data_IF_223188336728
#
_entry.id   IF_223188336728
#
_cell.length_a   1.000
_cell.length_b   1.000
_cell.length_c   1.000
_cell.angle_alpha   90.00
_cell.angle_beta   90.00
_cell.angle_gamma   90.00
#
_symmetry.space_group_name_H-M   'P 1'
#
loop_
_entity.id
_entity.type
_entity.pdbx_description
1 polymer ?
#
# COMPACT_ATOMS: atom_id res chain seq x y z
N UNK A 1 9.13 -23.95 -9.98
CA UNK A 1 9.44 -23.58 -8.73
C UNK A 1 8.00 -22.02 -8.65
N UNK A 2 7.21 -22.12 -7.64
CA UNK A 2 6.29 -21.41 -7.53
C UNK A 2 6.19 -19.90 -7.75
N UNK A 3 6.58 -19.09 -8.04
CA UNK A 3 6.14 -17.38 -8.35
C UNK A 3 6.68 -16.90 -6.68
N UNK A 4 7.95 -16.88 -6.52
CA UNK A 4 8.16 -15.99 -5.51
C UNK A 4 7.66 -14.49 -4.88
N UNK A 5 7.18 -13.58 -6.40
CA UNK A 5 6.96 -12.50 -5.96
C UNK A 5 5.22 -12.54 -6.56
N UNK A 6 4.44 -11.51 -5.77
CA UNK A 6 2.93 -11.12 -5.63
C UNK A 6 2.69 -10.53 -7.44
N UNK A 7 1.61 -10.95 -7.64
CA UNK A 7 1.34 -10.58 -9.36
C UNK A 7 1.00 -9.45 -9.05
N UNK A 8 0.02 -8.83 -8.14
CA UNK A 8 -0.15 -7.47 -8.01
C UNK A 8 0.49 -7.15 -6.09
N UNK A 9 0.76 -6.20 -6.13
CA UNK A 9 1.25 -5.43 -5.52
C UNK A 9 1.31 -3.93 -5.04
N UNK A 10 1.68 -3.58 -3.77
CA UNK A 10 1.36 -2.02 -3.34
C UNK A 10 2.14 -1.71 -2.42
N UNK A 11 2.97 -0.93 -2.53
CA UNK A 11 3.83 -0.21 -1.63
C UNK A 11 3.89 1.24 -1.38
N UNK A 12 3.68 1.61 -0.17
CA UNK A 12 3.34 3.11 0.00
C UNK A 12 4.24 3.68 1.11
N UNK A 13 5.31 4.96 1.34
CA UNK A 13 5.84 5.07 2.79
C UNK A 13 5.27 6.77 2.90
N UNK A 14 5.04 7.28 4.12
CA UNK A 14 5.01 8.54 3.92
C UNK A 14 5.63 8.47 5.51
N UNK A 15 6.02 10.34 5.80
CA UNK A 15 6.91 11.39 6.26
C UNK A 15 6.26 12.45 6.70
N UNK A 16 5.69 12.30 7.59
CA UNK A 16 4.94 13.95 8.01
C UNK A 16 5.67 15.21 7.92
N UNK A 17 5.29 15.76 7.03
CA UNK A 17 6.54 16.71 6.22
C UNK A 17 4.88 18.13 6.34
N UNK A 18 5.82 19.40 6.89
CA UNK A 18 5.56 20.31 7.38
C UNK A 18 4.46 21.21 6.42
N UNK A 19 3.26 21.58 5.97
CA UNK A 19 2.48 22.08 4.85
C UNK A 19 3.23 23.43 4.83
N UNK A 20 3.42 23.97 3.99
CA UNK A 20 4.05 24.90 3.68
C UNK A 20 2.68 25.93 3.69
N UNK A 21 2.25 26.09 4.38
CA UNK A 21 0.89 27.04 4.53
C UNK A 21 0.35 26.74 5.72
N UNK A 22 0.52 25.83 6.65
CA UNK A 22 -0.31 25.45 7.63
C UNK A 22 0.43 26.05 9.19
N UNK A 23 -0.42 26.08 10.42
CA UNK A 23 -0.30 26.76 11.50
C UNK A 23 0.16 24.92 11.94
N UNK A 24 0.84 25.29 13.03
CA UNK A 24 1.44 24.33 14.00
C UNK A 24 0.44 23.28 14.44
N UNK A 25 -1.00 23.34 14.92
CA UNK A 25 -2.04 22.79 15.05
C UNK A 25 -1.97 21.57 14.15
N UNK A 26 -1.66 20.40 14.75
CA UNK A 26 -2.32 18.95 14.62
C UNK A 26 -0.78 18.66 13.57
N UNK A 27 0.43 19.47 13.46
CA UNK A 27 1.67 18.32 12.64
C UNK A 27 2.24 17.99 14.02
N UNK A 28 2.57 16.50 13.26
CA UNK A 28 3.59 15.59 14.10
C UNK A 28 5.02 15.48 12.99
N UNK A 29 5.84 15.86 13.52
CA UNK A 29 7.28 16.02 13.00
C UNK A 29 7.34 14.57 13.33
N UNK A 30 7.61 13.63 13.73
CA UNK A 30 7.86 12.71 14.06
C UNK A 30 7.00 11.49 13.57
N UNK A 31 6.15 11.81 12.79
CA UNK A 31 4.97 11.00 12.21
C UNK A 31 5.40 10.16 10.97
N UNK A 32 5.51 8.85 11.37
CA UNK A 32 5.72 8.25 9.54
C UNK A 32 4.79 6.80 9.67
N UNK A 33 4.26 6.21 8.30
CA UNK A 33 4.23 5.20 7.77
C UNK A 33 4.65 4.50 6.82
N UNK A 34 4.46 3.20 7.04
CA UNK A 34 4.19 2.31 6.05
C UNK A 34 3.54 1.17 5.80
N UNK A 35 3.36 1.13 4.24
CA UNK A 35 2.80 0.23 3.99
C UNK A 35 3.33 -0.46 2.52
N UNK A 36 3.08 -1.98 3.05
CA UNK A 36 3.95 -3.15 1.78
C UNK A 36 2.78 -4.29 1.44
N UNK A 37 2.64 -4.96 0.66
CA UNK A 37 2.02 -5.85 0.27
C UNK A 37 1.77 -6.19 -0.82
N UNK A 38 0.64 -7.28 -1.21
CA UNK A 38 0.24 -8.00 -2.40
C UNK A 38 -0.65 -9.23 -2.66
N UNK A 39 -1.26 -9.33 -3.60
CA UNK A 39 -1.90 -10.75 -3.74
C UNK A 39 -1.04 -11.68 -3.97
N UNK A 40 -1.04 -12.70 -2.95
CA UNK A 40 -0.54 -13.91 -2.59
C UNK A 40 -1.07 -14.68 -4.02
N UNK A 41 -0.41 -15.64 -4.87
CA UNK A 41 -0.96 -16.51 -5.46
C UNK A 41 -1.81 -17.02 -4.66
N UNK A 42 -2.76 -17.82 -5.42
CA UNK A 42 -3.68 -19.05 -4.88
C UNK A 42 -3.30 -20.29 -4.71
N UNK A 43 -2.87 -20.46 -3.89
CA UNK A 43 -2.58 -22.01 -3.60
C UNK A 43 -3.57 -22.66 -4.07
N UNK A 44 -3.52 -23.54 -5.68
CA UNK A 44 -4.25 -24.93 -5.54
C UNK A 44 -4.25 -25.70 -5.46
N UNK A 45 -4.02 -25.87 -4.05
CA UNK A 45 -4.26 -27.38 -3.55
C UNK A 45 -5.61 -28.08 -3.98
N UNK A 46 -5.30 -29.19 -4.62
CA UNK A 46 -6.35 -30.10 -5.59
C UNK A 46 -7.57 -30.27 -5.31
N UNK A 47 -8.35 -30.05 -4.32
CA UNK A 47 -9.54 -30.04 -3.37
C UNK A 47 -10.10 -29.15 -2.94
N UNK A 48 -9.55 -27.39 -2.60
CA UNK A 48 -9.81 -26.58 -2.43
C UNK A 48 -9.26 -24.99 -2.69
N UNK A 49 -9.80 -24.12 -3.18
CA UNK A 49 -9.17 -23.15 -3.20
C UNK A 49 -9.55 -22.25 -1.68
N UNK A 50 -7.55 -22.58 -1.10
CA UNK A 50 -7.99 -21.61 -0.20
C UNK A 50 -7.48 -20.79 -0.60
N UNK A 51 -8.36 -19.31 -0.36
CA UNK A 51 -7.95 -17.77 -0.23
C UNK A 51 -6.83 -17.76 0.60
N UNK A 52 -5.77 -17.19 0.26
CA UNK A 52 -4.74 -17.13 1.58
C UNK A 52 -4.73 -15.15 1.50
N UNK A 53 -5.30 -14.76 2.54
CA UNK A 53 -5.17 -14.15 2.42
C UNK A 53 -4.00 -13.12 1.78
N UNK A 54 -4.22 -11.84 1.47
CA UNK A 54 -3.24 -10.33 1.13
C UNK A 54 -2.26 -10.51 1.98
N UNK A 55 -1.20 -10.81 1.46
CA UNK A 55 0.16 -10.48 2.72
C UNK A 55 0.58 -8.97 2.84
N UNK A 56 -0.24 -8.36 3.86
CA UNK A 56 0.01 -6.98 4.11
C UNK A 56 0.50 -6.41 5.43
N UNK A 57 1.94 -5.74 5.21
CA UNK A 57 2.32 -5.29 6.42
C UNK A 57 2.56 -3.48 6.63
N UNK A 58 1.97 -3.44 7.79
CA UNK A 58 1.58 -1.82 7.89
C UNK A 58 2.17 -1.31 8.97
N UNK A 59 2.99 -0.23 9.37
CA UNK A 59 3.35 0.40 10.35
C UNK A 59 2.91 1.54 10.35
N UNK A 60 2.84 2.37 11.07
CA UNK A 60 2.37 3.49 12.15
C UNK A 60 3.12 4.12 13.02
N UNK A 61 3.42 5.01 13.37
CA UNK A 61 4.73 6.04 14.14
C UNK A 61 4.72 7.32 14.69
N UNK A 62 4.39 7.79 15.78
CA UNK A 62 3.99 9.20 15.99
C UNK A 62 4.64 9.16 17.37
N UNK A 63 4.34 10.58 18.14
CA UNK A 63 5.07 11.13 19.26
C UNK A 63 4.50 10.08 20.40
N UNK A 64 3.00 10.09 20.06
CA UNK A 64 1.99 8.86 21.15
C UNK A 64 2.03 7.46 20.64
N UNK A 65 2.28 7.42 19.77
CA UNK A 65 1.83 5.91 19.23
C UNK A 65 3.17 5.44 18.35
N UNK A 66 3.08 3.57 18.58
CA UNK A 66 3.93 3.14 17.92
C UNK A 66 3.15 1.81 17.40
N UNK A 67 2.80 1.40 16.05
CA UNK A 67 1.96 0.29 15.55
C UNK A 67 2.47 -0.34 14.93
N UNK A 68 2.14 -1.73 14.63
CA UNK A 68 2.55 -2.84 13.67
C UNK A 68 2.11 -3.92 13.51
N UNK A 69 1.51 -3.76 12.51
CA UNK A 69 0.49 -4.89 11.60
C UNK A 69 1.01 -5.60 10.78
N UNK A 70 1.00 -6.79 11.06
CA UNK A 70 1.80 -7.91 10.58
C UNK A 70 1.39 -9.35 10.40
N UNK A 71 1.56 -10.13 9.33
CA UNK A 71 0.64 -11.90 9.15
C UNK A 71 1.28 -12.57 10.72
N UNK A 72 1.97 -12.65 10.98
CA UNK A 72 2.34 -13.18 12.62
C UNK A 72 2.07 -12.37 13.85
N UNK A 73 1.18 -11.23 14.21
CA UNK A 73 0.55 -10.88 14.40
C UNK A 73 -1.38 -10.88 14.38
N UNK A 74 -1.75 -11.00 15.12
CA UNK A 74 -3.43 -11.38 14.92
C UNK A 74 -4.34 -10.52 14.62
N UNK A 75 -3.89 -10.41 12.93
CA UNK A 75 -4.41 -8.96 12.28
C UNK A 75 -4.98 -9.00 10.86
N UNK A 76 -6.32 -8.38 11.13
CA UNK A 76 -7.45 -9.06 9.97
C UNK A 76 -6.96 -7.53 9.18
N UNK A 77 -6.86 -7.84 7.58
CA UNK A 77 -6.40 -6.55 6.60
C UNK A 77 -7.48 -6.61 6.10
N UNK A 78 -8.27 -5.52 5.59
CA UNK A 78 -9.22 -5.11 4.95
C UNK A 78 -8.64 -3.84 3.62
N UNK A 79 -8.77 -4.07 1.95
CA UNK A 79 -8.54 -3.55 1.01
C UNK A 79 -9.58 -3.02 -0.03
N UNK A 80 -9.34 -1.82 -0.03
CA UNK A 80 -10.07 -1.02 -1.62
C UNK A 80 -9.06 -0.20 -2.55
N UNK A 81 -8.69 -1.51 -3.06
CA UNK A 81 -7.61 -0.58 -3.91
C UNK A 81 -7.83 -0.31 -5.48
N UNK A 82 -7.69 0.99 -6.06
CA UNK A 82 -8.34 1.51 -7.40
C UNK A 82 -7.19 2.00 -8.06
N UNK A 83 -6.85 1.09 -8.64
CA UNK A 83 -5.29 1.70 -9.30
C UNK A 83 -5.80 2.82 -10.52
N UNK A 84 -6.76 2.77 -10.93
CA UNK A 84 -7.01 3.71 -12.49
C UNK A 84 -7.76 5.00 -11.39
N UNK A 85 -7.67 5.27 -10.03
CA UNK A 85 -8.08 6.46 -9.38
C UNK A 85 -6.45 7.02 -8.71
N UNK A 86 -5.34 6.46 -8.54
CA UNK A 86 -4.29 6.39 -7.69
C UNK A 86 -4.43 5.88 -6.26
N UNK A 87 -5.85 4.80 -5.76
CA UNK A 87 -6.99 5.39 -4.47
C UNK A 87 -5.98 4.13 -4.03
N UNK A 88 -5.95 4.00 -2.54
CA UNK A 88 -5.91 2.51 -1.77
C UNK A 88 -6.03 2.85 0.04
N UNK A 89 -7.24 2.53 0.06
CA UNK A 89 -7.69 1.99 1.20
C UNK A 89 -7.27 0.91 2.40
N UNK A 90 -6.62 1.11 3.37
CA UNK A 90 -6.09 -0.20 4.15
C UNK A 90 -6.80 -0.22 5.49
N UNK A 91 -7.22 -1.12 5.82
CA UNK A 91 -8.11 -1.20 7.75
C UNK A 91 -7.17 -2.45 8.05
N UNK A 92 -6.25 -2.23 8.68
CA UNK A 92 -5.23 -3.16 9.55
C UNK A 92 -6.01 -2.91 10.93
N UNK A 93 -7.04 -4.10 11.30
CA UNK A 93 -7.67 -4.21 12.59
C UNK A 93 -6.75 -5.49 13.65
N UNK A 94 -6.18 -5.51 15.06
CA UNK A 94 -5.69 -6.12 15.49
C UNK A 94 -6.61 -6.88 16.64
N UNK A 95 -6.61 -8.00 16.51
CA UNK A 95 -7.84 -9.46 16.76
C UNK A 95 -6.67 -9.55 18.19
N UNK A 96 -6.73 -8.98 19.33
CA UNK A 96 -6.31 -9.64 20.68
C UNK A 96 -7.32 -9.94 21.43
N UNK A 97 -7.63 -10.59 22.28
CA UNK A 97 -8.57 -10.85 23.45
C UNK A 97 -7.83 -10.64 24.88
N UNK A 98 -6.51 -10.01 24.65
CA UNK A 98 -5.84 -9.66 25.87
C UNK A 98 -5.41 -8.11 25.86
N UNK A 99 -5.14 -7.13 25.11
CA UNK A 99 -4.76 -6.07 24.31
C UNK A 99 -5.86 -5.29 24.23
N UNK A 100 -5.71 -3.67 24.46
CA UNK A 100 -6.79 -2.69 23.50
C UNK A 100 -6.65 -2.73 21.74
N UNK A 101 -8.01 -3.45 21.34
CA UNK A 101 -8.32 -3.34 20.01
C UNK A 101 -7.59 -2.19 18.90
N UNK A 102 -6.95 -2.70 18.35
CA UNK A 102 -6.59 -1.08 17.85
C UNK A 102 -6.76 -1.29 16.30
N UNK A 103 -7.31 -0.45 15.68
CA UNK A 103 -7.90 -0.23 14.38
C UNK A 103 -6.72 0.73 13.36
N UNK A 104 -6.01 0.53 13.04
CA UNK A 104 -5.41 1.57 11.71
C UNK A 104 -6.08 1.87 10.26
N UNK A 105 -6.24 2.75 10.31
CA UNK A 105 -6.85 3.27 8.52
C UNK A 105 -6.18 4.32 7.86
N UNK A 106 -5.46 3.39 6.54
CA UNK A 106 -4.01 3.83 5.68
C UNK A 106 -5.72 4.69 4.93
N UNK A 107 -5.75 5.54 4.24
CA UNK A 107 -6.28 6.13 3.28
C UNK A 107 -4.93 6.96 2.68
N UNK A 108 -4.68 6.41 0.97
CA UNK A 108 -3.52 6.85 0.13
C UNK A 108 -3.95 7.48 -1.03
N UNK A 109 -3.48 8.54 -1.59
CA UNK A 109 -4.03 9.09 -2.89
C UNK A 109 -3.42 9.69 -3.89
N UNK A 110 -2.66 9.58 -4.59
CA UNK A 110 -2.06 10.51 -5.46
C UNK A 110 -2.99 10.50 -7.19
N UNK A 111 -2.59 11.54 -7.86
CA UNK A 111 -3.07 11.94 -8.71
C UNK A 111 -2.75 10.65 -9.94
N UNK A 112 -3.89 10.33 -10.47
CA UNK A 112 -3.47 8.89 -11.81
C UNK A 112 -2.15 9.50 -12.26
N UNK A 113 -2.48 10.57 -13.13
CA UNK A 113 -1.52 11.22 -14.49
C UNK A 113 -0.15 11.43 -13.62
N UNK A 114 0.67 11.65 -12.68
CA UNK A 114 1.79 11.98 -12.44
C UNK A 114 2.34 10.80 -12.03
N UNK A 115 1.99 9.57 -12.15
CA UNK A 115 2.94 8.12 -11.80
C UNK A 115 4.03 8.10 -12.80
N UNK A 116 5.09 7.68 -12.77
CA UNK A 116 6.02 7.37 -13.40
C UNK A 116 6.63 6.09 -13.58
N UNK A 117 6.67 5.22 -14.33
CA UNK A 117 7.73 4.06 -14.38
C UNK A 117 8.32 4.03 -13.47
N UNK A 118 8.88 2.77 -12.71
CA UNK A 118 9.85 1.99 -11.68
C UNK A 118 9.92 0.61 -12.43
N UNK A 119 11.40 0.40 -11.99
CA UNK A 119 12.08 -0.95 -12.88
C UNK A 119 11.72 -1.81 -11.64
N UNK A 120 10.45 -3.14 -11.46
CA UNK A 120 10.20 -4.15 -10.79
C UNK A 120 11.30 -5.40 -11.28
N UNK A 121 11.58 -6.16 -9.92
CA UNK A 121 13.04 -7.04 -10.42
C UNK A 121 12.01 -8.42 -11.15
N UNK A 122 12.99 -8.97 -11.76
CA UNK A 122 12.39 -10.29 -12.79
C UNK A 122 13.77 -10.84 -12.99
N UNK A 123 13.31 -12.02 -13.74
CA UNK A 123 14.54 -13.09 -13.37
C UNK A 123 15.64 -12.54 -14.70
N UNK A 124 15.28 -11.73 -15.55
CA UNK A 124 15.81 -11.23 -16.32
C UNK A 124 16.41 -10.04 -16.22
N UNK A 125 16.43 -9.04 -15.10
CA UNK A 125 16.82 -7.95 -14.71
C UNK A 125 15.79 -7.02 -14.15
N UNK A 126 15.99 -5.80 -14.28
CA UNK A 126 14.59 -4.89 -14.03
C UNK A 126 14.19 -4.27 -15.58
N UNK A 127 12.76 -4.66 -14.99
CA UNK A 127 12.02 -4.22 -15.95
C UNK A 127 11.06 -3.24 -16.15
N UNK A 128 9.98 -2.02 -16.45
CA UNK A 128 9.10 -1.18 -15.91
C UNK A 128 7.73 -2.03 -15.96
N UNK A 129 7.62 -2.44 -14.40
CA UNK A 129 6.74 -3.62 -13.76
C UNK A 129 6.01 -2.64 -13.28
N UNK A 130 6.38 -1.27 -12.51
CA UNK A 130 5.49 -0.69 -11.32
C UNK A 130 5.54 0.65 -11.88
N UNK A 131 4.53 1.20 -11.09
CA UNK A 131 4.45 3.03 -11.24
C UNK A 131 4.51 3.16 -9.89
N UNK A 132 5.33 4.72 -9.71
CA UNK A 132 4.89 5.61 -8.67
C UNK A 132 5.19 6.73 -8.45
N UNK A 133 4.13 6.83 -7.72
CA UNK A 133 4.15 8.67 -7.16
C UNK A 133 4.67 8.97 -5.92
N UNK A 134 5.67 10.10 -5.80
CA UNK A 134 6.16 10.76 -4.89
C UNK A 134 5.52 11.93 -4.02
N UNK A 135 4.11 12.31 -4.74
CA UNK A 135 3.48 13.29 -4.55
C UNK A 135 2.24 12.72 -3.63
N UNK A 136 1.65 11.60 -3.19
CA UNK A 136 0.77 11.08 -2.58
C UNK A 136 0.42 12.00 -1.41
N UNK A 137 -0.98 11.86 -0.73
CA UNK A 137 -1.43 12.41 0.11
C UNK A 137 -2.10 11.06 0.99
N UNK A 138 -1.40 10.93 2.04
CA UNK A 138 -2.49 9.99 2.79
C UNK A 138 -2.64 10.50 4.24
N UNK A 139 -3.84 9.82 4.90
CA UNK A 139 -4.33 9.91 6.44
C UNK A 139 -3.89 9.08 7.11
N UNK A 140 -3.64 8.52 7.81
CA UNK A 140 -3.65 8.08 8.98
C UNK A 140 -4.75 8.13 10.24
N UNK A 141 -5.71 7.11 10.05
CA UNK A 141 -6.70 7.15 11.47
C UNK A 141 -6.40 6.01 12.28
N UNK A 142 -6.24 6.26 13.30
CA UNK A 142 -5.68 5.31 14.65
C UNK A 142 -6.84 5.37 15.52
N UNK A 143 -7.46 4.46 15.77
CA UNK A 143 -8.73 3.67 16.15
C UNK A 143 -8.75 2.82 18.01
N UNK A 144 -8.68 3.18 19.46
CA UNK A 144 -8.68 2.37 20.25
C UNK A 144 -10.16 1.79 20.81
N UNK A 145 -10.46 1.07 20.88
CA UNK A 145 -11.77 0.38 21.22
C UNK A 145 -12.81 1.06 20.08
N UNK A 146 -12.49 0.98 19.10
CA UNK A 146 -13.39 1.82 18.33
C UNK A 146 -13.46 3.27 18.30
N UNK A 147 -12.68 3.70 19.02
CA UNK A 147 -13.38 5.10 19.32
C UNK A 147 -11.98 6.01 18.44
N UNK A 148 -11.67 6.79 17.89
CA UNK A 148 -10.75 7.41 16.58
C UNK A 148 -9.60 8.17 18.03
N UNK A 149 -8.80 8.05 17.95
CA UNK A 149 -7.89 8.88 19.27
C UNK A 149 -6.55 9.62 18.30
N UNK A 150 -6.20 9.48 17.22
CA UNK A 150 -5.11 9.99 16.28
C UNK A 150 -5.44 10.20 14.94
N UNK A 151 -5.72 11.23 13.95
CA UNK A 151 -5.75 11.68 12.82
C UNK A 151 -4.20 12.38 12.30
N UNK A 152 -3.67 11.76 10.98
CA UNK A 152 -2.43 12.23 11.13
C UNK A 152 -2.34 12.37 9.29
N UNK A 153 -2.10 13.52 8.78
CA UNK A 153 -2.41 13.84 7.64
C UNK A 153 -0.57 13.71 7.32
N UNK A 154 -0.49 13.05 6.13
CA UNK A 154 0.90 12.98 5.35
C UNK A 154 0.66 13.80 3.83
N UNK A 155 1.76 14.71 4.11
CA UNK A 155 1.99 15.42 2.38
C UNK A 155 3.19 14.87 1.75
N UNK A 156 3.48 14.41 0.59
CA UNK A 156 4.23 14.04 -0.87
C UNK A 156 4.41 12.81 0.16
N UNK A 157 3.84 11.55 0.08
CA UNK A 157 4.34 10.62 0.67
C UNK A 157 4.71 9.63 -1.20
N UNK A 158 5.03 8.59 -0.75
CA UNK A 158 5.60 7.57 -1.97
C UNK A 158 4.00 6.19 -2.28
N UNK A 159 3.70 6.32 -3.60
CA UNK A 159 2.57 5.38 -3.53
C UNK A 159 3.12 4.46 -4.61
N UNK A 160 3.08 3.24 -4.65
CA UNK A 160 3.63 2.34 -5.93
C UNK A 160 2.71 1.52 -6.07
N UNK A 161 2.31 1.22 -7.73
CA UNK A 161 1.51 0.13 -7.96
C UNK A 161 2.58 -0.70 -8.88
N UNK A 162 2.38 -2.16 -8.59
CA UNK A 162 2.97 -2.89 -9.29
C UNK A 162 2.68 -4.28 -10.09
N UNK A 163 2.91 -4.92 -10.77
CA UNK A 163 1.98 -5.86 -11.70
C UNK A 163 0.95 -5.73 -12.32
N UNK A 164 -0.20 -6.45 -12.28
CA UNK A 164 -1.53 -5.78 -12.74
C UNK A 164 -2.29 -4.66 -12.35
N UNK A 165 -1.93 -4.00 -11.40
CA UNK A 165 -2.59 -2.99 -10.67
C UNK A 165 -1.89 -1.35 -11.43
N UNK A 166 -0.57 -1.84 -12.06
CA UNK A 166 0.02 -0.64 -12.75
C UNK A 166 0.16 -1.16 -14.04
N UNK A 167 -0.67 -1.44 -14.48
CA UNK A 167 -1.67 -1.60 -15.60
C UNK A 167 -2.82 -1.67 -15.81
N UNK A 168 -3.64 -1.79 -14.79
CA UNK A 168 -4.84 -1.17 -14.06
C UNK A 168 -4.83 0.46 -14.33
N UNK A 169 -4.06 0.69 -13.77
CA UNK A 169 -3.74 2.62 -13.72
C UNK A 169 -3.54 3.13 -15.13
N UNK A 170 -2.59 2.53 -15.69
CA UNK A 170 -1.92 2.68 -17.33
C UNK A 170 -3.05 2.90 -17.96
N UNK A 171 -4.31 1.56 -18.27
CA UNK A 171 -5.55 1.25 -18.86
C UNK A 171 -6.24 2.73 -18.10
N UNK A 172 -6.20 3.19 -17.20
CA UNK A 172 -7.36 4.05 -16.62
C UNK A 172 -7.23 5.62 -16.88
N UNK A 173 -5.59 5.62 -17.47
CA UNK A 173 -5.01 7.39 -18.09
C UNK A 173 -5.15 7.11 -19.55
N UNK A 174 -5.30 7.38 -20.22
CA UNK A 174 -5.50 8.46 -21.58
C UNK A 174 -3.89 8.60 -21.77
N UNK A 175 -2.72 7.90 -20.90
CA UNK A 175 -1.34 8.98 -21.28
C UNK A 175 -0.60 7.41 -22.10
N UNK A 176 0.39 7.79 -22.90
CA UNK A 176 1.18 6.65 -23.06
C UNK A 176 2.63 6.89 -22.72
N UNK A 177 2.91 7.54 -21.91
CA UNK A 177 4.36 7.41 -21.55
C UNK A 177 4.20 6.85 -20.26
N UNK A 178 2.67 6.18 -19.66
CA UNK A 178 2.74 4.98 -18.57
C UNK A 178 2.28 4.12 -18.71
N UNK A 179 1.71 3.80 -20.24
CA UNK A 179 1.54 2.33 -20.76
C UNK A 179 2.47 1.88 -21.60
N UNK A 180 3.39 2.50 -22.54
CA UNK A 180 3.96 2.17 -23.64
C UNK A 180 5.30 1.41 -22.75
N UNK A 181 5.47 -0.31 -22.94
CA UNK A 181 6.83 -0.95 -22.19
C UNK A 181 6.51 -1.42 -20.86
N UNK A 182 5.17 -1.00 -20.24
CA UNK A 182 4.71 -1.46 -18.91
C UNK A 182 4.44 -2.96 -18.89
N UNK A 183 4.98 -3.73 -18.32
CA UNK A 183 4.98 -5.48 -18.03
C UNK A 183 4.41 -5.49 -17.14
N UNK A 184 3.08 -6.24 -17.44
CA UNK A 184 1.39 -6.58 -16.36
C UNK A 184 1.69 -7.69 -15.49
N UNK A 185 2.09 -8.64 -16.41
CA UNK A 185 2.59 -10.21 -15.70
C UNK A 185 4.46 -10.45 -15.89
N UNK A 186 5.46 -10.53 -14.94
CA UNK A 186 6.30 -10.65 -15.24
C UNK A 186 6.47 -12.05 -16.00
N UNK A 187 7.18 -12.31 -17.12
CA UNK A 187 7.56 -13.64 -17.57
C UNK A 187 8.53 -14.49 -16.47
N UNK A 188 7.61 -14.73 -15.49
CA UNK A 188 8.17 -15.95 -14.58
C UNK A 188 8.09 -17.20 -15.34
N UNK A 189 8.20 -17.19 -16.95
CA UNK A 189 8.59 -18.36 -17.70
C UNK A 189 9.48 -19.54 -16.78
N UNK A 190 8.71 -20.79 -16.78
CA UNK A 190 8.78 -21.98 -16.14
C UNK A 190 10.22 -22.65 -15.82
#
# INVERSE_FOLDING_TARGET
MPHSFPRSFVWSQGFSTKPDSSTTAGFDAEAQFCLSGGVLPTLNMDKLPVLLPNALLMGYSSRQRTWHFKPQSPTLFSTNIQPDQGLIIVTARQISTTLVPRTLVLKIQANPKIFSKVGGPTRGGFVPHSVESYSAKATAECYEWGKLVEVTSFYRSALEFGGSYACELAAGVDDESVSEGLVCEPQWEE
#
